data_IF_568530024248
#
_entry.id   IF_568530024248
#
_cell.length_a   1.000
_cell.length_b   1.000
_cell.length_c   1.000
_cell.angle_alpha   90.00
_cell.angle_beta   90.00
_cell.angle_gamma   90.00
#
_symmetry.space_group_name_H-M   'P 1'
#
loop_
_entity.id
_entity.type
_entity.pdbx_description
1 polymer ?
#
# COMPACT_ATOMS: atom_id res chain seq x y z
N UNK A 1 6.66 -25.37 34.95
CA UNK A 1 5.84 -25.75 34.23
C UNK A 1 5.81 -25.01 32.55
N UNK A 2 5.94 -25.15 31.70
CA UNK A 2 6.34 -24.11 30.44
C UNK A 2 4.86 -24.19 29.57
N UNK A 3 4.18 -23.26 29.82
CA UNK A 3 3.15 -23.23 28.80
C UNK A 3 3.44 -22.24 27.43
N UNK A 4 3.83 -23.31 25.90
CA UNK A 4 3.91 -22.65 24.69
C UNK A 4 2.73 -21.68 24.51
N UNK A 5 3.16 -20.29 24.51
CA UNK A 5 1.86 -19.67 24.06
C UNK A 5 1.74 -19.84 22.36
N UNK A 6 1.10 -20.45 21.75
CA UNK A 6 0.76 -20.50 20.02
C UNK A 6 0.78 -19.01 19.66
N UNK A 7 1.22 -18.59 19.37
CA UNK A 7 1.01 -16.87 18.58
C UNK A 7 0.90 -17.41 17.15
N UNK A 8 -0.79 -17.47 17.08
CA UNK A 8 -1.34 -17.69 15.69
C UNK A 8 -1.23 -16.21 15.07
N UNK A 9 0.23 -15.69 14.53
CA UNK A 9 0.37 -14.52 13.17
C UNK A 9 -0.93 -14.29 12.65
N UNK A 10 -1.35 -13.37 12.55
CA UNK A 10 -2.62 -13.22 11.34
C UNK A 10 -1.72 -13.00 9.72
N UNK A 11 -2.24 -13.26 8.73
CA UNK A 11 -1.16 -13.51 7.82
C UNK A 11 -0.89 -12.01 7.12
N UNK A 12 -2.10 -10.53 7.81
CA UNK A 12 -1.48 -9.85 7.45
C UNK A 12 -0.47 -8.90 8.42
N UNK A 13 -0.10 -9.56 9.71
CA UNK A 13 1.24 -8.65 9.92
C UNK A 13 2.71 -9.27 9.81
N UNK A 14 2.74 -10.36 9.05
CA UNK A 14 3.53 -11.59 8.56
C UNK A 14 3.96 -10.18 7.54
N UNK A 15 3.14 -9.83 6.62
CA UNK A 15 3.21 -9.15 5.54
C UNK A 15 3.64 -7.65 5.95
N UNK A 16 3.41 -7.36 6.55
CA UNK A 16 4.29 -5.67 7.49
C UNK A 16 5.64 -5.85 7.83
N UNK A 17 6.27 -7.19 8.38
CA UNK A 17 8.18 -7.00 8.89
C UNK A 17 8.57 -7.13 7.63
N UNK A 18 8.61 -7.97 6.13
CA UNK A 18 9.27 -8.41 5.63
C UNK A 18 10.17 -6.61 4.60
N UNK A 19 9.09 -5.47 4.82
CA UNK A 19 9.67 -4.23 3.87
C UNK A 19 10.60 -3.24 4.70
N UNK A 20 11.57 -3.60 5.64
CA UNK A 20 12.28 -2.10 6.41
C UNK A 20 13.77 -2.75 6.00
N UNK A 21 13.82 -2.48 4.87
CA UNK A 21 15.15 -1.64 4.46
C UNK A 21 15.19 -0.80 3.46
N UNK A 22 14.79 0.37 3.80
CA UNK A 22 15.03 1.95 3.68
C UNK A 22 16.71 1.56 2.80
N UNK A 23 16.62 1.83 1.24
CA UNK A 23 17.50 2.17 0.32
C UNK A 23 17.07 3.69 -0.39
N UNK A 24 17.44 5.00 0.26
CA UNK A 24 17.14 6.25 -0.06
C UNK A 24 17.13 6.23 -1.79
N UNK A 25 16.38 6.39 -2.35
CA UNK A 25 15.81 6.70 -4.05
C UNK A 25 17.14 7.85 -4.45
N UNK A 26 18.41 6.85 -5.03
CA UNK A 26 19.22 7.80 -6.00
C UNK A 26 17.79 8.14 -7.47
N UNK A 27 17.79 9.31 -7.97
CA UNK A 27 17.37 9.46 -8.82
C UNK A 27 17.99 8.74 -10.15
N UNK A 28 17.82 7.77 -10.38
CA UNK A 28 17.61 6.65 -11.71
C UNK A 28 17.12 6.76 -12.45
N UNK A 29 17.65 7.41 -13.61
CA UNK A 29 17.12 7.56 -14.86
C UNK A 29 16.43 5.80 -15.50
N UNK A 30 14.79 6.17 -15.38
CA UNK A 30 14.55 4.66 -15.18
C UNK A 30 14.11 4.54 -16.85
N UNK A 31 14.79 3.95 -16.96
CA UNK A 31 14.56 3.08 -18.77
C UNK A 31 13.16 2.62 -18.51
N UNK A 32 12.64 3.21 -19.56
CA UNK A 32 10.76 3.37 -19.23
C UNK A 32 10.73 2.45 -20.53
N UNK A 33 10.11 0.96 -19.97
CA UNK A 33 10.09 0.26 -21.23
C UNK A 33 8.65 0.70 -22.55
N UNK A 34 8.49 1.55 -23.46
CA UNK A 34 7.11 2.06 -24.18
C UNK A 34 6.16 0.63 -24.36
N UNK A 35 6.96 -0.19 -24.56
CA UNK A 35 5.78 -1.44 -24.97
C UNK A 35 5.00 -1.77 -23.94
N UNK A 36 5.37 -1.47 -22.77
CA UNK A 36 4.95 -1.91 -21.37
C UNK A 36 4.03 -1.19 -21.12
N UNK A 37 3.84 0.25 -21.56
CA UNK A 37 3.39 1.61 -21.47
C UNK A 37 1.94 1.60 -22.42
N UNK A 38 2.39 1.11 -23.48
CA UNK A 38 1.28 0.71 -24.75
C UNK A 38 0.04 -0.11 -24.28
N UNK A 39 0.68 -1.77 -23.59
CA UNK A 39 0.17 -2.91 -23.03
C UNK A 39 -0.51 -2.15 -21.76
N UNK A 40 -0.67 -1.35 -20.92
CA UNK A 40 -1.24 -0.96 -19.65
C UNK A 40 -2.06 0.00 -20.11
N UNK A 41 -2.02 0.99 -20.61
CA UNK A 41 -2.87 1.87 -21.51
C UNK A 41 -3.89 1.45 -22.28
N UNK A 42 -3.87 -0.03 -23.22
CA UNK A 42 -4.80 -0.34 -23.31
C UNK A 42 -5.71 -1.57 -22.09
N UNK A 43 -5.03 -2.06 -21.42
CA UNK A 43 -5.90 -2.22 -20.14
C UNK A 43 -6.03 -1.71 -18.95
N UNK A 44 -6.22 -0.48 -19.43
CA UNK A 44 -7.08 0.82 -18.17
C UNK A 44 -7.97 1.05 -19.54
N UNK A 45 -7.99 1.57 -20.41
CA UNK A 45 -8.96 1.90 -21.13
C UNK A 45 -10.25 0.71 -20.97
N UNK A 46 -9.95 -0.41 -21.24
CA UNK A 46 -11.22 -1.30 -20.78
C UNK A 46 -12.04 -1.77 -19.23
N UNK A 47 -11.20 -0.77 -18.60
CA UNK A 47 -11.46 -1.33 -17.19
C UNK A 47 -12.28 0.41 -16.99
N UNK A 48 -13.66 0.08 -15.91
CA UNK A 48 -14.17 1.27 -15.52
C UNK A 48 -12.91 2.16 -14.35
N UNK A 49 -12.89 3.62 -14.73
CA UNK A 49 -12.25 4.21 -13.77
C UNK A 49 -12.43 4.58 -12.21
N UNK A 50 -11.85 3.63 -11.61
CA UNK A 50 -11.94 3.70 -10.26
C UNK A 50 -11.84 5.10 -9.85
N UNK A 51 -12.66 5.87 -8.88
CA UNK A 51 -12.65 7.35 -8.19
C UNK A 51 -11.81 7.15 -7.55
N UNK A 52 -11.15 6.24 -7.09
CA UNK A 52 -9.82 6.47 -6.15
C UNK A 52 -8.49 7.18 -6.74
N UNK A 53 -8.33 7.13 -8.00
CA UNK A 53 -6.77 7.48 -8.67
C UNK A 53 -7.45 7.79 -9.70
N UNK A 54 -6.86 9.16 -10.33
CA UNK A 54 -6.52 9.08 -11.62
C UNK A 54 -5.80 8.58 -12.57
N UNK A 55 -6.10 8.85 -14.14
CA UNK A 55 -5.58 7.87 -15.18
C UNK A 55 -4.03 7.52 -15.21
N UNK A 56 -3.28 9.02 -14.86
CA UNK A 56 -1.82 8.81 -14.83
C UNK A 56 -1.66 7.62 -13.46
N UNK A 57 -1.73 8.05 -12.41
CA UNK A 57 -1.79 7.10 -11.33
C UNK A 57 -1.61 5.92 -11.41
N UNK A 58 -2.88 5.34 -12.15
CA UNK A 58 -3.35 4.05 -12.69
C UNK A 58 -2.44 3.41 -13.58
N UNK A 59 -2.15 4.07 -14.38
CA UNK A 59 -0.95 3.85 -15.69
C UNK A 59 -0.19 3.44 -14.70
N UNK A 60 1.08 4.36 -13.66
CA UNK A 60 1.94 3.60 -13.12
C UNK A 60 1.83 2.54 -12.02
N UNK A 61 0.83 2.54 -11.51
CA UNK A 61 0.90 1.09 -10.52
C UNK A 61 0.50 0.37 -11.19
N UNK A 62 -0.20 0.19 -12.19
CA UNK A 62 -0.21 -0.68 -13.46
C UNK A 62 1.04 -1.38 -14.15
N UNK A 63 1.86 -0.09 -14.56
CA UNK A 63 3.10 -0.41 -15.16
C UNK A 63 4.10 -0.96 -14.00
N UNK A 64 3.91 -0.89 -12.62
CA UNK A 64 4.90 -1.41 -11.72
C UNK A 64 4.49 -3.02 -11.39
N UNK A 65 3.23 -2.95 -11.30
CA UNK A 65 2.51 -4.64 -11.62
C UNK A 65 2.99 -5.08 -12.71
N UNK A 66 3.28 -4.96 -13.61
CA UNK A 66 3.91 -5.66 -14.98
C UNK A 66 5.08 -6.00 -14.76
N UNK A 67 5.73 -5.19 -14.28
CA UNK A 67 7.42 -4.75 -14.40
C UNK A 67 7.95 -5.38 -12.93
N UNK A 68 7.12 -6.01 -12.00
CA UNK A 68 7.78 -6.31 -10.12
C UNK A 68 6.42 -7.94 -10.20
N UNK A 69 7.54 -8.47 -10.47
CA UNK A 69 7.32 -9.55 -9.19
C UNK A 69 6.53 -9.46 -8.55
N UNK A 70 5.44 -9.69 -7.59
CA UNK A 70 5.18 -9.40 -6.04
C UNK A 70 4.47 -8.07 -5.62
N UNK A 71 4.64 -7.11 -6.70
CA UNK A 71 3.84 -5.84 -7.01
C UNK A 71 2.16 -5.87 -6.27
N UNK A 72 2.14 -5.50 -4.96
CA UNK A 72 0.45 -5.39 -4.51
C UNK A 72 0.38 -4.23 -4.50
N UNK A 73 -1.10 -3.26 -6.45
CA UNK A 73 -1.57 -2.54 -6.22
C UNK A 73 -2.61 -2.25 -4.73
N UNK A 74 -2.62 -2.76 -4.42
CA UNK A 74 -3.92 -2.24 -2.96
C UNK A 74 -2.78 -2.24 -1.85
N UNK A 75 -1.38 -2.92 -1.71
CA UNK A 75 -0.74 -2.19 -0.63
C UNK A 75 0.34 -0.98 -0.99
N UNK A 76 0.39 -0.66 -2.12
CA UNK A 76 1.67 0.29 -2.39
C UNK A 76 0.64 1.79 -2.26
N UNK A 77 -0.51 1.43 -2.44
CA UNK A 77 -1.66 2.74 -2.94
C UNK A 77 -1.82 2.88 -1.48
N UNK A 78 -2.38 1.85 -0.56
CA UNK A 78 -2.36 2.47 0.91
C UNK A 78 -1.77 3.41 1.40
N UNK A 79 -0.43 2.94 1.18
CA UNK A 79 1.20 3.45 1.76
C UNK A 79 1.27 5.05 1.10
N UNK A 80 1.08 5.11 0.18
CA UNK A 80 1.19 6.21 -0.35
C UNK A 80 0.19 7.02 -0.28
N UNK A 81 -1.46 6.75 -0.21
CA UNK A 81 -2.59 7.61 0.42
C UNK A 81 -2.03 8.04 1.67
N UNK A 82 -1.35 6.94 2.83
CA UNK A 82 -1.04 7.43 3.72
C UNK A 82 -0.15 8.42 4.47
N UNK A 83 0.64 8.20 3.49
CA UNK A 83 2.28 9.23 3.31
C UNK A 83 1.67 10.55 3.36
N UNK A 84 0.79 10.36 1.91
CA UNK A 84 -0.03 12.09 1.48
C UNK A 84 -0.91 12.23 3.09
N UNK A 85 -1.63 12.02 3.72
CA UNK A 85 -2.98 12.17 4.29
C UNK A 85 -1.88 12.75 5.28
N UNK A 86 -0.78 11.57 5.73
CA UNK A 86 -0.55 12.29 7.06
C UNK A 86 0.39 13.79 6.97
N UNK A 87 1.64 13.90 5.58
CA UNK A 87 1.58 14.86 5.51
C UNK A 87 1.15 16.40 5.11
N UNK A 88 -0.15 16.13 4.64
CA UNK A 88 -0.49 17.34 4.18
C UNK A 88 -1.61 17.69 5.54
N UNK A 89 -2.44 16.83 6.44
CA UNK A 89 -3.10 17.07 7.83
C UNK A 89 -2.49 16.02 9.10
N UNK A 90 -1.48 16.82 9.29
CA UNK A 90 -0.75 16.23 10.19
C UNK A 90 -1.66 16.45 12.09
N UNK A 91 -2.03 17.49 12.01
CA UNK A 91 -2.17 17.50 13.33
C UNK A 91 -3.85 16.86 13.44
N UNK A 92 -4.98 16.80 12.43
CA UNK A 92 -6.07 15.33 12.17
C UNK A 92 -5.12 14.17 12.55
N UNK A 93 -4.15 13.85 11.49
CA UNK A 93 -4.17 12.55 11.74
C UNK A 93 -2.96 12.17 13.12
N UNK A 94 -2.73 12.91 14.02
CA UNK A 94 -2.54 12.96 15.25
C UNK A 94 -3.64 12.70 16.31
N UNK A 95 -4.79 13.39 15.68
CA UNK A 95 -5.82 13.30 16.55
C UNK A 95 -6.27 11.79 16.47
N UNK A 96 -6.69 11.97 15.44
CA UNK A 96 -7.35 10.33 15.14
C UNK A 96 -6.35 9.39 15.40
N UNK A 97 -5.16 8.82 14.83
CA UNK A 97 -4.37 8.06 15.58
C UNK A 97 -4.39 7.82 17.11
N UNK A 98 -4.33 8.60 18.02
CA UNK A 98 -4.59 9.13 19.16
C UNK A 98 -6.17 8.95 20.17
N UNK A 99 -6.93 9.00 19.56
CA UNK A 99 -8.01 8.20 19.79
C UNK A 99 -8.40 6.93 19.20
N UNK A 100 -7.98 6.49 18.31
CA UNK A 100 -7.78 4.72 17.57
C UNK A 100 -6.89 4.24 18.69
N UNK A 101 -6.09 4.61 19.13
CA UNK A 101 -5.22 3.68 20.07
C UNK A 101 -6.00 3.61 21.55
N UNK A 102 -6.70 4.38 21.98
CA UNK A 102 -7.25 4.54 23.14
C UNK A 102 -8.70 4.08 23.58
N UNK A 103 -9.04 3.62 21.66
CA UNK A 103 -10.89 3.19 21.77
C UNK A 103 -10.40 1.83 21.65
N UNK A 104 -9.66 1.35 22.06
CA UNK A 104 -9.25 0.05 20.67
C UNK A 104 -10.42 -0.82 20.03
N UNK A 105 -10.67 0.25 18.83
CA UNK A 105 -11.13 -0.15 17.73
C UNK A 105 -9.77 -0.93 17.29
N UNK A 106 -9.96 -2.08 17.22
CA UNK A 106 -9.07 -2.51 16.56
C UNK A 106 -10.02 -3.48 15.53
N UNK A 107 -10.05 -3.42 14.11
CA UNK A 107 -11.24 -4.37 13.20
C UNK A 107 -10.57 -5.42 13.19
N UNK A 108 -9.98 -5.97 13.93
CA UNK A 108 -9.46 -7.57 14.14
C UNK A 108 -10.36 -8.07 15.45
N UNK A 109 -11.07 -7.06 16.46
CA UNK A 109 -11.39 -7.75 17.40
C UNK A 109 -13.01 -8.30 17.81
N UNK A 110 -13.87 -8.02 16.92
CA UNK A 110 -15.31 -7.89 16.36
C UNK A 110 -15.42 -9.22 14.96
N UNK A 111 -14.91 -10.28 15.55
CA UNK A 111 -15.32 -11.59 14.74
C UNK A 111 -15.31 -12.75 15.84
N UNK A 112 -16.50 -12.51 16.80
CA UNK A 112 -17.14 -13.68 17.51
C UNK A 112 -18.17 -14.68 16.36
#
# INVERSE_FOLDING_TARGET
MKENSVISRSPLQERAKRETKSNKPKKQQVDVDETIVKKVFKKIDNKPRLAFWDHESAAVLHYLKETQPNFSMSAETAKLMRKAIKDEHPDIWRAVTTQLRDNKLDPQKNKE
#
